data_IF_397702076906
#
_entry.id   IF_397702076906
#
_cell.length_a   1.000
_cell.length_b   1.000
_cell.length_c   1.000
_cell.angle_alpha   90.00
_cell.angle_beta   90.00
_cell.angle_gamma   90.00
#
_symmetry.space_group_name_H-M   'P 1'
#
loop_
_entity.id
_entity.type
_entity.pdbx_description
1 polymer ?
#
# COMPACT_ATOMS: atom_id res chain seq x y z
N UNK A 1 8.20 -22.71 19.25
CA UNK A 1 8.54 -21.33 18.41
C UNK A 1 8.52 -21.47 17.16
N UNK A 2 8.32 -20.58 16.13
CA UNK A 2 8.23 -21.03 14.98
C UNK A 2 10.22 -21.21 14.72
N UNK A 3 10.76 -21.96 13.84
CA UNK A 3 12.38 -22.20 14.11
C UNK A 3 13.46 -21.30 13.36
N UNK A 4 12.02 -19.99 12.37
CA UNK A 4 13.20 -20.01 11.19
C UNK A 4 12.79 -18.30 10.98
N UNK A 5 12.69 -17.33 12.03
CA UNK A 5 12.59 -15.97 11.48
C UNK A 5 14.18 -15.50 11.74
N UNK A 6 14.71 -14.88 10.74
CA UNK A 6 16.08 -14.33 10.90
C UNK A 6 15.69 -12.63 11.50
N UNK A 7 15.54 -12.51 12.65
CA UNK A 7 15.71 -11.05 13.35
C UNK A 7 16.80 -10.65 12.75
N UNK A 8 16.69 -9.50 11.75
CA UNK A 8 17.58 -8.64 11.17
C UNK A 8 18.07 -7.62 13.16
N UNK A 9 19.38 -7.79 13.11
CA UNK A 9 19.96 -7.44 14.39
C UNK A 9 20.52 -5.62 13.74
N UNK A 10 20.47 -5.42 12.44
CA UNK A 10 21.03 -4.22 12.12
C UNK A 10 19.65 -3.19 12.23
N UNK A 11 19.24 -2.13 13.33
CA UNK A 11 18.70 -1.67 13.93
C UNK A 11 18.47 -0.60 12.77
N UNK A 12 19.17 0.15 11.57
CA UNK A 12 19.16 0.62 10.70
C UNK A 12 18.06 0.35 9.60
N UNK A 13 18.41 -0.89 9.49
CA UNK A 13 17.70 -1.61 8.17
C UNK A 13 15.93 -1.82 8.71
N UNK A 14 15.82 -2.37 10.17
CA UNK A 14 14.59 -2.18 10.61
C UNK A 14 14.05 -0.95 10.45
N UNK A 15 14.70 0.37 11.16
CA UNK A 15 14.41 1.53 10.99
C UNK A 15 13.68 1.85 9.64
N UNK A 16 14.34 1.55 8.32
CA UNK A 16 13.66 2.34 7.20
C UNK A 16 12.18 1.08 6.66
N UNK A 17 12.61 -0.31 6.76
CA UNK A 17 11.57 -0.79 6.86
C UNK A 17 10.23 -0.59 7.50
N UNK A 18 10.53 -0.26 8.87
CA UNK A 18 9.73 0.65 9.68
C UNK A 18 9.07 2.00 9.44
N UNK A 19 9.75 2.71 8.61
CA UNK A 19 9.57 3.86 8.02
C UNK A 19 8.24 3.36 6.77
N UNK A 20 8.82 3.07 6.37
CA UNK A 20 7.98 2.86 5.09
C UNK A 20 6.41 2.02 5.27
N UNK A 21 6.26 1.17 6.39
CA UNK A 21 5.03 0.92 6.61
C UNK A 21 3.96 2.08 7.51
N UNK A 22 5.10 2.93 7.97
CA UNK A 22 4.37 4.11 8.79
C UNK A 22 3.17 4.76 8.06
N UNK A 23 2.68 5.02 7.21
CA UNK A 23 1.74 5.52 6.04
C UNK A 23 0.67 4.76 6.15
N UNK A 24 0.51 3.23 5.84
CA UNK A 24 -0.05 2.37 5.62
C UNK A 24 -0.80 2.01 7.50
N UNK A 25 0.19 1.77 8.13
CA UNK A 25 -0.30 1.53 9.63
C UNK A 25 -0.89 2.91 10.37
N UNK A 26 -1.08 4.04 9.85
CA UNK A 26 -1.61 5.40 10.09
C UNK A 26 -2.70 5.44 10.06
N UNK A 27 -3.27 4.90 8.45
CA UNK A 27 -4.30 5.03 8.38
C UNK A 27 -5.21 3.90 8.44
N UNK A 28 -4.38 2.38 8.68
CA UNK A 28 -5.10 1.56 9.65
C UNK A 28 -6.11 1.52 10.58
N UNK A 29 -4.85 2.38 11.61
CA UNK A 29 -4.82 2.37 12.95
C UNK A 29 -6.46 3.33 13.26
N UNK A 30 -6.72 4.28 12.42
CA UNK A 30 -8.21 4.65 12.40
C UNK A 30 -9.61 3.86 12.06
N UNK A 31 -8.89 3.08 11.69
CA UNK A 31 -10.24 2.31 11.46
C UNK A 31 -10.69 1.19 12.43
N UNK A 32 -11.84 0.40 12.32
CA UNK A 32 -12.41 -0.08 13.21
C UNK A 32 -11.80 -1.53 13.18
N UNK A 33 -10.58 -1.87 12.70
CA UNK A 33 -10.66 -3.59 12.12
C UNK A 33 -10.58 -3.81 10.79
N UNK A 34 -10.27 -4.62 9.92
CA UNK A 34 -10.42 -5.39 9.40
C UNK A 34 -10.69 -6.62 9.52
N UNK A 35 -12.46 -7.15 8.78
CA UNK A 35 -12.68 -8.08 9.38
C UNK A 35 -12.95 -9.31 8.72
N UNK A 36 -12.01 -9.41 7.40
CA UNK A 36 -11.55 -10.53 6.76
C UNK A 36 -10.62 -9.77 5.83
N UNK A 37 -9.57 -11.22 5.75
CA UNK A 37 -8.08 -11.31 4.84
C UNK A 37 -8.83 -10.93 3.60
N UNK A 38 -9.95 -11.43 2.86
CA UNK A 38 -10.02 -10.87 1.75
C UNK A 38 -10.75 -8.97 1.94
N UNK A 39 -11.16 -8.53 2.57
CA UNK A 39 -11.47 -7.28 2.50
C UNK A 39 -10.20 -6.32 3.24
N UNK A 40 -9.18 -7.20 3.75
CA UNK A 40 -7.99 -6.74 4.31
C UNK A 40 -7.03 -6.49 3.09
N UNK A 41 -6.89 -7.17 2.37
CA UNK A 41 -5.76 -6.88 0.81
C UNK A 41 -6.48 -6.01 0.11
N UNK A 42 -7.70 -5.83 -0.17
CA UNK A 42 -8.58 -5.00 -0.92
C UNK A 42 -8.40 -3.70 -0.58
N UNK A 43 -8.37 -3.14 0.64
CA UNK A 43 -8.47 -2.46 1.65
C UNK A 43 -6.79 -1.72 1.19
N UNK A 44 -5.71 -2.50 2.00
CA UNK A 44 -4.31 -2.03 1.89
C UNK A 44 -4.34 -1.64 0.23
N UNK A 45 -4.57 -2.71 -0.65
CA UNK A 45 -4.23 -2.79 -2.34
C UNK A 45 -4.59 -0.85 -2.32
N UNK A 46 -5.86 -0.55 -1.88
CA UNK A 46 -6.28 0.81 -2.30
C UNK A 46 -5.80 2.13 -1.50
N UNK A 47 -5.10 1.70 -0.05
CA UNK A 47 -4.45 2.75 0.40
C UNK A 47 -3.05 2.75 -0.20
N UNK A 48 -2.74 1.61 -0.86
CA UNK A 48 -1.02 1.82 -1.73
C UNK A 48 -1.21 2.71 -3.13
N UNK A 49 -2.39 1.83 -3.90
CA UNK A 49 -2.47 2.93 -4.94
C UNK A 49 -3.10 4.48 -5.12
N UNK A 50 -3.83 5.16 -3.83
CA UNK A 50 -4.01 6.79 -3.30
C UNK A 50 -2.57 7.26 -3.17
N UNK A 51 -1.65 6.36 -2.44
CA UNK A 51 0.07 6.90 -1.72
C UNK A 51 0.65 6.67 -3.67
N UNK A 52 0.52 5.64 -4.20
CA UNK A 52 1.07 5.95 -5.92
C UNK A 52 0.59 7.20 -6.31
N UNK A 53 -0.19 7.21 -6.87
CA UNK A 53 -1.03 8.60 -7.18
C UNK A 53 -0.50 9.58 -6.37
N UNK A 54 -0.82 9.95 -5.39
CA UNK A 54 -0.87 11.16 -4.81
C UNK A 54 1.09 11.49 -4.77
N UNK A 55 1.91 10.30 -4.58
CA UNK A 55 3.30 10.73 -4.68
C UNK A 55 4.13 10.65 -6.29
N UNK A 56 2.82 10.93 -7.21
CA UNK A 56 3.03 11.20 -8.82
C UNK A 56 3.88 10.43 -8.94
N UNK A 57 4.11 9.09 -8.52
CA UNK A 57 4.80 7.85 -9.53
C UNK A 57 4.00 7.13 -10.53
N UNK A 58 3.44 7.66 -10.99
CA UNK A 58 2.80 7.56 -12.12
C UNK A 58 3.58 7.65 -13.61
N UNK A 59 4.38 6.30 -14.30
CA UNK A 59 5.60 6.58 -15.48
C UNK A 59 5.11 7.48 -16.27
N UNK A 60 3.25 7.37 -16.40
CA UNK A 60 2.29 7.76 -17.31
C UNK A 60 3.28 9.28 -17.87
N UNK A 61 3.24 9.88 -18.68
CA UNK A 61 3.88 11.30 -18.48
C UNK A 61 3.40 12.39 -18.34
N UNK A 62 2.37 12.26 -18.24
CA UNK A 62 1.21 13.33 -18.25
C UNK A 62 0.31 12.95 -16.69
N UNK A 63 0.04 13.64 -15.10
CA UNK A 63 -0.64 13.46 -14.38
C UNK A 63 -2.09 13.91 -14.76
N UNK A 64 -2.66 13.85 -16.09
CA UNK A 64 -3.97 13.58 -16.02
C UNK A 64 -5.03 12.73 -15.63
N UNK A 65 -6.46 12.71 -15.22
CA UNK A 65 -6.73 12.23 -14.55
C UNK A 65 -7.80 10.99 -14.96
N UNK A 66 -7.55 10.72 -16.52
CA UNK A 66 -7.63 10.15 -17.21
C UNK A 66 -6.53 8.51 -16.71
N UNK A 67 -5.54 9.35 -16.68
CA UNK A 67 -4.19 7.96 -16.12
C UNK A 67 -4.46 7.33 -14.50
N UNK A 68 -4.94 8.32 -13.93
CA UNK A 68 -5.40 7.55 -12.35
C UNK A 68 -6.85 6.70 -12.73
N UNK A 69 -7.98 7.42 -13.59
CA UNK A 69 -8.59 6.52 -13.37
C UNK A 69 -8.32 5.52 -14.09
N UNK A 70 -7.64 5.00 -15.64
CA UNK A 70 -7.49 3.97 -16.08
C UNK A 70 -5.98 3.08 -14.88
N UNK A 71 -5.36 3.52 -14.05
CA UNK A 71 -4.52 2.73 -13.36
C UNK A 71 -5.60 2.06 -11.78
N UNK A 72 -6.37 3.21 -11.56
CA UNK A 72 -7.35 2.08 -10.64
C UNK A 72 -7.97 0.76 -11.33
N UNK A 73 -8.74 1.07 -12.94
CA UNK A 73 -9.60 0.11 -13.49
C UNK A 73 -8.41 -1.02 -13.63
N UNK A 74 -7.26 -1.18 -14.24
CA UNK A 74 -6.31 -2.18 -14.23
C UNK A 74 -5.84 -2.70 -12.99
N UNK A 75 -5.77 -1.94 -11.85
CA UNK A 75 -5.51 -2.09 -10.23
C UNK A 75 -6.98 -3.23 -10.06
N UNK A 76 -7.27 -2.74 -10.17
CA UNK A 76 -8.77 -3.72 -9.58
C UNK A 76 -9.51 -3.99 -10.72
N UNK A 77 -8.84 -4.96 -11.36
CA UNK A 77 -9.62 -5.12 -12.75
C UNK A 77 -11.50 -4.89 -13.23
N UNK A 78 -11.49 -3.68 -13.00
CA UNK A 78 -13.38 -3.24 -13.38
C UNK A 78 -12.81 -2.75 -14.87
N UNK A 79 -14.05 -3.47 -15.49
CA UNK A 79 -14.19 -2.99 -16.63
C UNK A 79 -14.38 -1.77 -17.02
N UNK A 80 -13.68 -0.89 -17.76
CA UNK A 80 -14.02 0.93 -18.28
C UNK A 80 -15.00 0.66 -19.27
#
# INVERSE_FOLDING_TARGET
>A
MPVDIQIRQVKYLNNIVEQDHRFIKKRVRSMLGLKSFRTATSILSGIEAMHIIKKGQLILRDKSVQNEIKFIHQLFGMAA
#
